data_IF_640943868312
#
_entry.id   IF_640943868312
#
_cell.length_a   1.000
_cell.length_b   1.000
_cell.length_c   1.000
_cell.angle_alpha   90.00
_cell.angle_beta   90.00
_cell.angle_gamma   90.00
#
_symmetry.space_group_name_H-M   'P 1'
#
loop_
_entity.id
_entity.type
_entity.pdbx_description
1 polymer ?
#
# COMPACT_ATOMS: atom_id res chain seq x y z
N UNK A 1 -32.31 -60.39 16.61
CA UNK A 1 -32.28 -59.04 16.75
C UNK A 1 -31.81 -58.33 18.06
N UNK A 2 -31.41 -58.72 18.95
CA UNK A 2 -30.51 -58.21 19.82
C UNK A 2 -29.26 -58.40 19.90
N UNK A 3 -28.20 -58.74 19.22
CA UNK A 3 -26.69 -58.86 18.32
C UNK A 3 -26.35 -57.70 17.62
N UNK A 4 -27.43 -57.24 16.65
CA UNK A 4 -26.66 -56.36 15.77
C UNK A 4 -26.93 -54.95 16.21
N UNK A 5 -27.55 -54.46 17.35
CA UNK A 5 -27.47 -53.32 18.14
C UNK A 5 -26.11 -52.84 18.90
N UNK A 6 -25.57 -54.16 19.49
CA UNK A 6 -24.58 -53.85 20.29
C UNK A 6 -23.33 -53.65 19.76
N UNK A 7 -23.60 -54.06 18.24
CA UNK A 7 -22.26 -53.81 17.60
C UNK A 7 -22.05 -52.11 17.54
N UNK A 8 -23.21 -51.06 17.25
CA UNK A 8 -23.26 -50.01 16.92
C UNK A 8 -23.25 -48.93 17.93
N UNK A 9 -23.49 -49.72 19.49
CA UNK A 9 -23.33 -48.56 20.06
C UNK A 9 -22.20 -48.18 21.20
N UNK A 10 -21.31 -48.47 20.55
CA UNK A 10 -20.00 -47.34 21.27
C UNK A 10 -18.71 -45.81 20.61
N UNK A 11 -19.20 -46.29 19.51
CA UNK A 11 -18.68 -46.13 18.43
C UNK A 11 -18.98 -44.81 17.40
N UNK A 12 -20.05 -44.61 17.48
CA UNK A 12 -20.90 -43.21 17.11
C UNK A 12 -20.86 -42.25 18.00
N UNK A 13 -20.50 -42.34 18.83
CA UNK A 13 -20.37 -41.13 20.05
C UNK A 13 -19.12 -40.86 20.28
N UNK A 14 -18.07 -41.54 19.74
CA UNK A 14 -16.67 -41.38 19.73
C UNK A 14 -16.56 -40.46 18.50
N UNK A 15 -16.58 -41.25 17.52
CA UNK A 15 -16.41 -40.48 15.83
C UNK A 15 -17.26 -39.50 16.21
N UNK A 16 -18.60 -39.18 16.28
CA UNK A 16 -19.38 -37.44 16.41
C UNK A 16 -18.76 -36.39 17.64
N UNK A 17 -18.51 -37.24 18.36
CA UNK A 17 -17.67 -36.21 19.07
C UNK A 17 -16.18 -35.85 18.52
N UNK A 18 -15.42 -37.07 18.38
CA UNK A 18 -14.47 -36.51 17.36
C UNK A 18 -14.35 -35.71 16.20
N UNK A 19 -15.58 -35.87 15.69
CA UNK A 19 -15.95 -35.07 14.03
C UNK A 19 -15.81 -33.65 14.93
N UNK A 20 -16.74 -33.27 15.69
CA UNK A 20 -17.62 -32.18 16.77
C UNK A 20 -16.14 -31.32 17.01
N UNK A 21 -15.44 -31.77 17.62
CA UNK A 21 -14.22 -31.15 18.50
C UNK A 21 -13.15 -31.06 16.87
N UNK A 22 -13.06 -31.56 16.10
CA UNK A 22 -11.90 -31.14 14.61
C UNK A 22 -12.48 -29.97 14.11
N UNK A 23 -14.11 -30.19 13.94
CA UNK A 23 -14.92 -29.00 13.11
C UNK A 23 -14.45 -27.70 14.27
N UNK A 24 -15.15 -27.78 16.01
CA UNK A 24 -14.76 -26.64 16.33
C UNK A 24 -13.12 -26.38 16.15
N UNK A 25 -12.32 -27.11 16.15
CA UNK A 25 -10.76 -27.01 16.19
C UNK A 25 -10.45 -26.27 14.75
N UNK A 26 -10.73 -26.45 13.70
CA UNK A 26 -10.81 -26.15 12.50
C UNK A 26 -11.43 -24.61 11.72
N UNK A 27 -12.24 -24.40 12.67
CA UNK A 27 -13.29 -23.26 12.99
C UNK A 27 -12.56 -21.99 13.74
N UNK A 28 -12.24 -22.25 14.92
CA UNK A 28 -11.21 -21.46 15.73
C UNK A 28 -10.23 -21.13 14.59
N UNK A 29 -9.14 -22.34 14.22
CA UNK A 29 -7.86 -22.11 13.50
C UNK A 29 -8.39 -21.30 12.30
N UNK A 30 -9.52 -21.47 11.34
CA UNK A 30 -9.60 -20.67 10.51
C UNK A 30 -10.05 -19.42 10.96
N UNK A 31 -10.91 -18.89 11.96
CA UNK A 31 -10.76 -17.55 12.52
C UNK A 31 -9.39 -16.85 12.68
N UNK A 32 -9.07 -17.50 13.63
CA UNK A 32 -7.25 -17.51 14.18
C UNK A 32 -6.67 -16.42 12.67
N UNK A 33 -6.67 -17.79 11.49
CA UNK A 33 -5.89 -17.63 10.39
C UNK A 33 -6.53 -16.22 9.64
N UNK A 34 -8.05 -16.20 9.79
CA UNK A 34 -8.40 -14.77 9.25
C UNK A 34 -8.49 -13.60 10.27
N UNK A 35 -8.14 -13.61 11.23
CA UNK A 35 -7.91 -12.53 12.03
C UNK A 35 -6.34 -12.48 11.71
N UNK A 36 -5.64 -12.56 11.26
CA UNK A 36 -4.00 -13.23 11.02
C UNK A 36 -3.93 -12.21 9.66
N UNK A 37 -4.86 -12.74 9.17
CA UNK A 37 -4.43 -12.63 7.59
C UNK A 37 -5.08 -10.64 7.64
N UNK A 38 -6.25 -10.70 8.36
CA UNK A 38 -6.60 -9.39 8.33
C UNK A 38 -5.43 -8.40 9.10
N UNK A 39 -4.90 -8.96 10.27
CA UNK A 39 -4.43 -7.97 11.00
C UNK A 39 -2.71 -7.93 9.99
N UNK A 40 -2.23 -8.81 8.90
CA UNK A 40 -1.28 -8.85 8.19
C UNK A 40 -1.54 -7.63 7.21
N UNK A 41 -2.59 -7.63 6.31
CA UNK A 41 -3.26 -6.96 5.82
C UNK A 41 -3.17 -5.44 6.25
N UNK A 42 -3.90 -5.44 7.58
CA UNK A 42 -3.61 -4.16 8.15
C UNK A 42 -3.01 -3.35 8.54
N UNK A 43 -1.59 -4.52 8.90
CA UNK A 43 0.00 -3.84 9.08
C UNK A 43 0.22 -3.47 7.79
N UNK A 44 0.50 -3.99 6.61
CA UNK A 44 0.87 -3.47 4.89
C UNK A 44 0.21 -2.45 5.09
N UNK A 45 -0.88 -2.11 4.85
CA UNK A 45 -1.88 -0.88 4.89
C UNK A 45 -1.44 -0.26 5.68
N UNK A 46 -1.21 -0.01 7.23
CA UNK A 46 -0.51 1.14 8.19
C UNK A 46 1.19 1.27 7.44
N UNK A 47 1.50 -0.17 7.73
CA UNK A 47 3.13 0.52 7.00
C UNK A 47 3.44 1.25 5.54
N UNK A 48 2.51 1.22 4.60
CA UNK A 48 2.25 1.86 3.61
C UNK A 48 1.65 3.53 4.04
N UNK A 49 0.84 3.65 5.00
CA UNK A 49 0.35 4.90 5.57
C UNK A 49 1.22 5.41 6.17
N UNK A 50 2.32 5.00 7.07
CA UNK A 50 3.42 5.58 7.39
C UNK A 50 4.06 5.97 6.77
N UNK A 51 4.75 5.25 5.57
CA UNK A 51 5.66 5.46 4.30
C UNK A 51 5.13 6.70 3.69
N UNK A 52 3.86 7.05 3.18
CA UNK A 52 3.65 8.31 2.27
C UNK A 52 2.98 9.07 3.27
N UNK A 53 3.00 8.92 4.89
CA UNK A 53 2.91 10.65 5.27
C UNK A 53 4.30 10.67 6.15
N UNK A 54 4.56 9.73 6.37
CA UNK A 54 6.21 10.17 7.01
C UNK A 54 7.56 10.61 5.83
N UNK A 55 7.87 9.28 4.87
CA UNK A 55 8.68 9.42 4.25
C UNK A 55 9.01 10.31 3.04
N UNK A 56 7.75 10.61 2.34
CA UNK A 56 7.27 11.40 1.55
C UNK A 56 6.92 13.00 1.86
N UNK A 57 6.67 13.19 3.27
CA UNK A 57 6.38 14.30 3.65
C UNK A 57 8.21 15.52 3.75
N UNK A 58 8.14 16.24 2.75
CA UNK A 58 8.85 17.02 3.18
C UNK A 58 9.29 18.28 4.22
N UNK A 59 8.76 17.67 5.07
CA UNK A 59 8.81 18.60 6.66
C UNK A 59 9.56 18.39 7.39
N UNK A 60 10.98 18.52 7.54
CA UNK A 60 11.63 18.15 8.24
C UNK A 60 10.82 17.73 10.15
N UNK A 61 10.51 18.79 9.94
CA UNK A 61 9.28 18.62 11.94
C UNK A 61 8.53 17.49 11.79
N UNK A 62 7.83 17.59 10.99
CA UNK A 62 6.13 17.29 10.66
C UNK A 62 6.76 14.78 10.87
N UNK A 63 7.84 14.90 9.84
CA UNK A 63 8.65 13.81 9.72
C UNK A 63 9.20 13.35 11.44
N UNK A 64 9.59 14.14 11.85
CA UNK A 64 10.43 13.68 13.06
C UNK A 64 9.55 13.69 14.26
N UNK A 65 8.28 14.28 14.08
CA UNK A 65 6.79 14.47 15.41
C UNK A 65 6.08 12.69 15.12
N UNK A 66 6.16 12.57 13.77
CA UNK A 66 5.73 11.02 13.07
C UNK A 66 6.40 9.61 14.29
N UNK A 67 7.72 10.08 13.72
CA UNK A 67 8.63 9.17 13.83
C UNK A 67 8.86 8.86 15.33
N UNK A 68 9.31 9.79 15.81
CA UNK A 68 8.86 9.79 17.96
C UNK A 68 7.70 9.56 17.71
N UNK A 69 6.69 9.25 17.25
CA UNK A 69 5.35 9.05 17.94
C UNK A 69 5.45 7.42 17.39
N UNK A 70 5.61 7.08 15.89
CA UNK A 70 5.26 5.54 15.84
C UNK A 70 6.32 4.49 16.72
N UNK A 71 7.60 5.15 17.03
CA UNK A 71 8.46 4.70 18.18
C UNK A 71 7.90 4.39 19.30
N UNK A 72 6.72 4.89 19.72
CA UNK A 72 6.55 4.88 21.39
C UNK A 72 4.99 4.58 21.24
N UNK A 73 4.14 4.52 20.18
CA UNK A 73 3.71 3.33 20.25
C UNK A 73 3.31 2.00 19.19
N UNK A 74 4.27 1.72 18.75
CA UNK A 74 4.62 0.92 17.90
C UNK A 74 4.88 -0.86 19.13
N UNK A 75 3.81 -2.13 19.00
CA UNK A 75 3.88 -2.74 20.01
C UNK A 75 5.23 -3.73 19.74
N UNK A 76 5.43 -3.94 18.30
CA UNK A 76 6.35 -5.22 17.93
C UNK A 76 7.85 -4.27 18.22
N UNK A 77 8.58 -5.30 19.17
CA UNK A 77 9.77 -4.78 19.53
C UNK A 77 10.50 -4.62 18.23
N UNK A 78 10.60 -5.73 17.10
CA UNK A 78 11.32 -5.56 16.28
C UNK A 78 10.32 -4.03 15.06
N UNK A 79 9.61 -3.57 14.82
CA UNK A 79 9.37 -2.76 14.48
C UNK A 79 9.58 -1.55 15.39
N UNK A 80 9.19 -1.74 16.06
CA UNK A 80 9.84 -0.41 17.23
C UNK A 80 11.18 0.19 17.34
N UNK A 81 12.04 -0.61 17.20
CA UNK A 81 13.34 -0.98 16.92
C UNK A 81 13.76 -0.03 14.99
N UNK A 82 12.99 0.30 14.21
CA UNK A 82 12.98 0.39 13.21
C UNK A 82 12.45 1.65 12.60
N UNK A 83 11.32 2.04 14.03
CA UNK A 83 11.08 3.67 14.10
C UNK A 83 12.18 4.35 15.04
N UNK A 84 12.46 3.62 16.05
CA UNK A 84 13.80 4.21 16.62
C UNK A 84 14.86 4.50 15.64
N UNK A 85 15.28 3.87 14.90
CA UNK A 85 16.42 3.62 13.80
C UNK A 85 16.10 4.63 12.62
N UNK A 86 14.96 5.06 12.07
CA UNK A 86 14.28 6.36 11.61
C UNK A 86 14.25 7.62 12.26
N UNK A 87 13.81 7.48 13.48
CA UNK A 87 13.38 8.60 14.13
C UNK A 87 15.14 9.61 14.45
N UNK A 88 16.23 8.64 14.64
CA UNK A 88 17.58 9.15 14.82
C UNK A 88 18.18 9.79 13.48
N UNK A 89 17.78 9.19 12.26
CA UNK A 89 17.81 9.89 10.77
C UNK A 89 17.12 11.05 10.74
N UNK A 90 15.53 11.25 11.11
CA UNK A 90 14.76 12.21 10.58
C UNK A 90 15.45 13.56 11.87
N UNK A 91 15.75 13.01 12.85
CA UNK A 91 16.18 13.95 14.09
C UNK A 91 17.48 14.64 13.06
N UNK A 92 18.23 14.08 12.58
CA UNK A 92 19.29 14.98 12.72
C UNK A 92 18.99 15.69 11.27
N UNK A 93 17.78 15.66 10.60
CA UNK A 93 17.82 16.92 9.56
C UNK A 93 16.96 17.24 9.90
N UNK A 94 16.33 17.31 11.04
CA UNK A 94 15.69 18.57 11.36
C UNK A 94 16.46 19.35 12.51
N UNK A 95 17.83 18.86 12.86
CA UNK A 95 18.63 19.71 14.10
C UNK A 95 19.30 20.38 12.74
N UNK A 96 19.30 20.20 11.66
CA UNK A 96 20.03 20.69 10.39
C UNK A 96 19.02 21.38 9.87
N UNK A 97 17.91 21.81 9.58
CA UNK A 97 16.58 22.61 9.40
C UNK A 97 16.52 23.38 10.74
N UNK A 98 16.56 23.32 11.67
CA UNK A 98 16.74 24.41 13.33
C UNK A 98 18.05 25.07 12.94
N UNK A 99 18.85 24.63 12.57
CA UNK A 99 20.11 25.35 12.62
C UNK A 99 19.97 26.01 11.23
N UNK A 100 19.78 25.97 10.41
CA UNK A 100 19.31 26.86 8.60
C UNK A 100 18.22 27.68 8.91
N UNK A 101 17.14 27.71 9.72
CA UNK A 101 15.97 28.54 10.43
C UNK A 101 16.49 29.77 11.08
N UNK A 102 17.38 29.23 12.11
CA UNK A 102 17.92 29.99 13.40
C UNK A 102 19.11 31.25 12.33
N UNK A 103 19.73 30.44 11.27
CA UNK A 103 20.54 31.71 10.13
C UNK A 103 20.38 32.62 9.27
N UNK A 104 18.89 31.52 8.76
CA UNK A 104 18.01 32.69 8.04
C UNK A 104 17.45 34.09 8.90
N UNK A 105 16.64 33.58 9.98
CA UNK A 105 16.78 34.57 11.13
C UNK A 105 17.46 35.38 11.48
N UNK A 106 18.38 35.08 11.44
CA UNK A 106 19.83 36.15 12.38
C UNK A 106 20.39 37.27 11.10
N UNK A 107 20.10 36.70 10.09
CA UNK A 107 20.40 37.31 8.89
C UNK A 107 19.69 38.43 8.53
N UNK A 108 17.97 37.86 8.86
CA UNK A 108 16.77 38.56 8.34
C UNK A 108 17.27 40.14 9.48
N UNK A 109 17.72 39.61 10.76
CA UNK A 109 17.67 40.90 11.93
C UNK A 109 18.52 41.56 11.61
N UNK A 110 19.74 40.95 11.25
CA UNK A 110 20.88 41.96 10.57
C UNK A 110 20.44 42.65 9.22
N UNK A 111 19.81 42.23 8.23
CA UNK A 111 19.62 43.28 7.53
C UNK A 111 18.57 44.16 7.49
N UNK A 112 17.71 43.80 8.53
CA UNK A 112 16.89 45.12 8.93
C UNK A 112 17.00 45.92 10.31
N UNK A 113 18.05 46.21 10.20
CA UNK A 113 18.86 46.87 11.24
C UNK A 113 19.91 47.69 10.57
N UNK A 114 20.36 47.59 9.23
CA UNK A 114 21.01 48.38 8.06
C UNK A 114 20.31 49.54 8.45
N UNK A 115 20.87 50.53 8.66
CA UNK A 115 20.73 52.26 8.03
C UNK A 115 20.94 52.21 6.56
N UNK A 116 19.59 52.53 5.81
CA UNK A 116 19.90 53.03 3.83
C UNK A 116 19.95 51.78 2.97
N UNK A 117 19.38 50.74 3.51
CA UNK A 117 19.93 49.34 2.57
C UNK A 117 19.75 49.67 1.49
N UNK A 118 20.83 49.11 0.43
CA UNK A 118 21.12 48.73 -1.05
C UNK A 118 20.05 47.95 -1.60
N UNK A 119 19.76 48.38 -3.02
CA UNK A 119 18.68 47.53 -4.15
C UNK A 119 18.74 46.00 -3.45
N UNK A 120 19.95 45.58 -3.37
CA UNK A 120 20.11 44.19 -2.92
C UNK A 120 19.56 43.45 -1.86
N UNK A 121 20.16 44.13 -0.89
CA UNK A 121 20.15 44.04 0.51
C UNK A 121 18.19 44.02 0.83
N UNK A 122 17.65 44.80 0.06
CA UNK A 122 16.05 45.04 0.09
C UNK A 122 15.38 44.07 -0.45
N UNK A 123 15.90 43.15 -1.58
CA UNK A 123 15.77 41.97 -1.84
C UNK A 123 15.71 40.92 -1.58
N UNK A 124 17.03 40.44 -0.40
CA UNK A 124 17.20 39.48 0.24
C UNK A 124 16.56 39.30 1.79
N UNK A 125 16.08 40.73 1.83
CA UNK A 125 15.53 40.83 2.72
C UNK A 125 13.93 40.16 2.29
N UNK A 126 13.46 40.26 1.41
CA UNK A 126 11.82 39.93 0.83
C UNK A 126 11.93 38.68 0.75
N UNK A 127 12.76 38.25 -0.04
CA UNK A 127 13.17 36.50 0.05
C UNK A 127 13.49 36.11 0.95
N UNK A 128 14.01 36.53 1.94
CA UNK A 128 14.13 35.99 3.56
C UNK A 128 12.67 36.11 3.98
N UNK A 129 11.88 37.18 4.42
CA UNK A 129 10.78 37.11 4.67
C UNK A 129 10.21 36.23 4.42
N UNK A 130 9.88 35.80 2.74
CA UNK A 130 8.88 34.73 2.16
C UNK A 130 9.16 33.81 2.30
N UNK A 131 10.51 33.10 2.68
CA UNK A 131 11.23 32.02 2.68
C UNK A 131 10.68 31.71 4.34
N UNK A 132 10.89 32.03 5.59
CA UNK A 132 10.19 31.95 6.59
C UNK A 132 8.71 31.88 6.74
N UNK A 133 7.78 33.14 6.17
CA UNK A 133 6.86 32.87 6.05
C UNK A 133 5.71 31.40 5.53
N UNK A 134 6.48 31.30 4.55
CA UNK A 134 6.31 29.45 4.11
C UNK A 134 6.58 28.11 5.20
N UNK A 135 7.31 28.71 5.93
CA UNK A 135 7.90 27.98 6.59
C UNK A 135 7.01 27.89 8.03
N UNK A 136 6.67 28.85 8.22
CA UNK A 136 5.62 29.13 9.41
C UNK A 136 4.68 28.69 8.49
N UNK A 137 4.30 28.86 7.70
CA UNK A 137 3.06 28.29 7.10
C UNK A 137 2.68 26.67 7.12
N UNK A 138 3.53 26.50 6.39
CA UNK A 138 4.61 24.70 6.55
C UNK A 138 4.06 23.68 7.47
N UNK A 139 4.26 24.23 8.39
CA UNK A 139 3.99 23.78 9.82
C UNK A 139 3.12 23.85 10.86
N UNK A 140 2.25 25.23 10.18
CA UNK A 140 1.08 25.51 10.75
C UNK A 140 -0.51 24.72 10.39
N UNK A 141 0.04 24.04 8.52
CA UNK A 141 -0.86 23.14 7.83
C UNK A 141 -0.72 21.72 8.44
N UNK A 142 -2.40 21.19 9.21
CA UNK A 142 -2.48 19.76 9.42
C UNK A 142 -1.57 18.83 9.01
N UNK A 143 -1.16 17.59 9.33
CA UNK A 143 -0.57 17.32 8.10
C UNK A 143 -2.10 16.49 7.41
N UNK A 144 -1.83 16.17 5.84
CA UNK A 144 -3.46 15.68 5.40
C UNK A 144 -2.83 14.64 5.19
N UNK A 145 -4.34 14.21 5.70
CA UNK A 145 -3.75 12.24 5.83
C UNK A 145 -4.59 12.32 4.11
N UNK A 146 -3.69 11.44 3.29
CA UNK A 146 -3.97 11.31 1.88
C UNK A 146 -5.48 10.59 1.92
N UNK A 147 -6.74 11.18 1.63
CA UNK A 147 -8.10 10.38 1.75
C UNK A 147 -7.66 8.52 1.09
N UNK A 148 -8.67 8.10 1.21
CA UNK A 148 -9.03 6.85 0.80
C UNK A 148 -8.53 6.40 -0.73
N UNK A 149 -9.00 7.35 -1.93
CA UNK A 149 -8.84 7.75 -3.26
C UNK A 149 -7.21 8.01 -3.35
N UNK A 150 -6.47 8.42 -2.61
CA UNK A 150 -5.03 8.91 -2.65
C UNK A 150 -4.36 7.51 -1.97
N UNK A 151 -4.70 6.90 -0.93
CA UNK A 151 -4.12 5.58 -0.53
C UNK A 151 -4.39 4.72 -1.59
N UNK A 152 -3.31 5.08 -2.55
CA UNK A 152 -3.09 4.28 -4.01
C UNK A 152 -1.88 3.15 -3.08
N UNK A 153 -2.62 2.12 -3.05
CA UNK A 153 -1.58 1.05 -3.64
C UNK A 153 -0.75 1.66 -4.48
N UNK A 154 1.10 1.71 -4.50
CA UNK A 154 1.63 1.82 -5.62
C UNK A 154 1.14 1.06 -6.48
N UNK A 155 -0.08 0.90 -7.49
CA UNK A 155 0.07 0.17 -8.82
C UNK A 155 0.60 0.24 -9.20
N UNK A 156 1.82 1.19 -9.33
CA UNK A 156 3.37 0.75 -10.61
C UNK A 156 4.06 -0.25 -9.99
N UNK A 157 3.98 -0.63 -8.76
CA UNK A 157 4.63 -2.41 -8.39
C UNK A 157 4.23 -3.92 -9.45
N UNK A 158 2.72 -3.41 -9.87
CA UNK A 158 2.06 -4.55 -10.67
C UNK A 158 2.55 -4.19 -12.75
N UNK A 159 3.09 -5.35 -12.81
CA UNK A 159 3.28 -5.35 -14.10
C UNK A 159 1.84 -5.94 -15.09
N UNK A 160 1.23 -5.43 -15.25
CA UNK A 160 0.10 -6.05 -15.90
C UNK A 160 0.17 -5.91 -17.51
N UNK A 161 0.51 -7.38 -17.92
CA UNK A 161 0.26 -7.85 -19.29
C UNK A 161 -1.30 -8.37 -19.65
N UNK A 162 -1.51 -7.61 -20.67
CA UNK A 162 -3.22 -7.52 -21.48
C UNK A 162 -2.43 -8.46 -22.60
N UNK A 163 -3.28 -9.64 -22.38
CA UNK A 163 -3.46 -10.54 -23.76
C UNK A 163 -5.21 -10.74 -24.17
N UNK A 164 -5.55 -10.40 -25.41
CA UNK A 164 -6.38 -10.68 -25.84
C UNK A 164 -6.75 -11.72 -27.30
N UNK A 165 -7.41 -11.57 -27.56
CA UNK A 165 -8.17 -12.23 -29.12
C UNK A 165 -8.18 -11.47 -29.94
N UNK A 166 -7.44 -11.58 -31.08
CA UNK A 166 -8.57 -11.15 -32.23
C UNK A 166 -10.04 -11.27 -32.35
N UNK A 167 -10.13 -9.67 -32.65
CA UNK A 167 -11.39 -9.58 -33.16
C UNK A 167 -11.68 -8.55 -31.23
N UNK A 168 -11.16 -8.94 -30.23
CA UNK A 168 -11.58 -8.47 -28.66
C UNK A 168 -10.68 -7.33 -28.35
N UNK A 169 -10.34 -6.33 -29.47
CA UNK A 169 -9.20 -5.09 -29.59
C UNK A 169 -9.68 -4.15 -28.83
N UNK A 170 -11.22 -3.93 -29.17
CA UNK A 170 -11.79 -2.55 -28.26
C UNK A 170 -11.93 -3.17 -27.12
N UNK A 171 -12.08 -3.92 -26.63
CA UNK A 171 -12.61 -4.47 -24.69
C UNK A 171 -10.79 -4.01 -24.76
N UNK A 172 -9.89 -4.89 -25.10
CA UNK A 172 -8.80 -4.59 -24.57
C UNK A 172 -7.91 -3.05 -24.66
N UNK A 173 -8.47 -2.48 -25.52
CA UNK A 173 -7.92 -0.96 -25.55
C UNK A 173 -8.61 -0.23 -24.12
N UNK A 174 -10.16 -0.58 -23.97
CA UNK A 174 -10.70 -0.10 -23.16
C UNK A 174 -10.26 -0.40 -21.38
N UNK A 175 -10.04 -1.92 -21.40
CA UNK A 175 -9.26 -2.25 -20.25
C UNK A 175 -7.78 -1.49 -19.66
N UNK A 176 -7.46 -1.55 -20.92
CA UNK A 176 -5.91 -0.39 -20.52
C UNK A 176 -6.25 0.86 -20.21
N UNK A 177 -6.88 1.51 -20.35
CA UNK A 177 -7.69 2.66 -20.57
C UNK A 177 -7.30 2.79 -19.08
N UNK A 178 -8.61 2.30 -18.32
CA UNK A 178 -9.49 1.85 -17.15
C UNK A 178 -8.09 1.45 -16.27
N UNK A 179 -7.20 0.49 -16.62
CA UNK A 179 -6.22 -0.13 -15.46
C UNK A 179 -4.99 1.39 -15.29
N UNK A 180 -4.85 2.27 -16.68
CA UNK A 180 -4.31 3.14 -16.42
C UNK A 180 -4.22 4.12 -15.53
N UNK A 181 -5.83 4.44 -16.05
CA UNK A 181 -6.34 5.74 -15.31
C UNK A 181 -6.53 5.10 -13.88
N UNK A 182 -6.74 3.86 -13.10
CA UNK A 182 -6.82 3.37 -11.81
C UNK A 182 -4.68 3.63 -11.65
N UNK A 183 -4.13 4.19 -12.39
CA UNK A 183 -2.41 4.15 -11.87
C UNK A 183 -1.62 2.63 -11.64
N UNK A 184 -2.28 1.63 -12.42
CA UNK A 184 -1.25 0.28 -12.60
C UNK A 184 -0.36 1.05 -13.76
N UNK A 185 0.92 -0.06 -13.79
CA UNK A 185 1.78 -0.13 -14.78
C UNK A 185 1.47 -1.27 -16.24
N UNK A 186 0.52 -1.25 -17.01
CA UNK A 186 0.26 -1.60 -17.99
C UNK A 186 1.25 -1.53 -18.96
N UNK A 187 1.71 -2.70 -19.38
CA UNK A 187 2.55 -3.21 -20.80
C UNK A 187 1.74 -3.41 -22.10
N UNK A 188 2.62 -3.21 -23.08
CA UNK A 188 2.08 -3.20 -24.31
C UNK A 188 1.44 -4.24 -24.49
N UNK A 189 0.43 -4.17 -24.99
CA UNK A 189 -1.19 -5.22 -25.12
C UNK A 189 -0.58 -6.61 -26.63
N UNK A 190 -0.48 -7.78 -26.01
CA UNK A 190 -0.57 -8.55 -26.80
C UNK A 190 -1.69 -9.52 -27.49
N UNK A 191 -1.61 -9.52 -29.13
CA UNK A 191 -2.79 -10.88 -29.61
C UNK A 191 -2.49 -11.78 -29.39
N UNK A 192 -3.16 -12.94 -28.79
CA UNK A 192 -2.72 -13.85 -28.74
C UNK A 192 -3.86 -15.00 -30.01
N UNK A 193 -3.66 -16.14 -29.98
CA UNK A 193 -3.76 -16.76 -31.33
C UNK A 193 -5.31 -17.96 -30.21
N UNK A 194 -4.90 -18.31 -29.10
CA UNK A 194 -5.28 -19.12 -28.66
C UNK A 194 -6.48 -19.10 -28.37
N UNK A 195 -7.15 -19.83 -27.74
CA UNK A 195 -9.14 -19.74 -27.18
C UNK A 195 -8.77 -19.61 -25.87
N UNK A 196 -8.97 -18.54 -25.48
CA UNK A 196 -8.84 -18.30 -24.17
C UNK A 196 -10.13 -17.44 -23.16
N UNK A 197 -9.96 -18.19 -22.12
CA UNK A 197 -11.38 -17.43 -21.37
C UNK A 197 -11.03 -16.03 -20.68
N UNK A 198 -11.82 -14.98 -20.18
CA UNK A 198 -11.87 -14.04 -19.40
C UNK A 198 -11.62 -14.38 -18.26
N UNK A 199 -9.83 -14.11 -17.92
CA UNK A 199 -9.57 -14.60 -16.72
C UNK A 199 -8.26 -13.34 -16.32
N UNK A 200 -7.91 -13.37 -15.45
CA UNK A 200 -6.85 -12.98 -14.55
C UNK A 200 -6.29 -13.96 -14.04
N UNK A 201 -4.67 -13.71 -14.79
CA UNK A 201 -3.57 -14.65 -13.96
C UNK A 201 -2.68 -14.08 -12.95
N UNK A 202 -2.01 -14.95 -11.79
CA UNK A 202 -0.71 -14.10 -11.17
C UNK A 202 -0.92 -15.29 -10.38
N UNK A 203 0.46 -15.27 -9.70
CA UNK A 203 1.82 -16.08 -9.91
C UNK A 203 2.41 -16.07 -8.65
N UNK A 204 1.57 -15.03 -7.49
CA UNK A 204 1.56 -15.25 -5.73
C UNK A 204 0.30 -15.15 -5.11
N UNK A 205 0.22 -15.95 -4.52
CA UNK A 205 -1.20 -16.07 -3.75
C UNK A 205 -1.31 -14.69 -2.55
N UNK A 206 0.31 -13.66 -2.76
CA UNK A 206 -0.14 -12.62 -2.06
C UNK A 206 -0.95 -11.42 -2.80
N UNK A 207 -0.79 -11.43 -4.40
CA UNK A 207 -1.35 -10.32 -5.18
C UNK A 207 -3.21 -10.84 -4.86
N UNK A 208 -3.81 -11.97 -4.45
CA UNK A 208 -5.10 -12.34 -4.86
C UNK A 208 -5.93 -10.82 -4.48
N UNK A 209 -5.20 -9.97 -3.31
CA UNK A 209 -5.90 -8.68 -3.12
C UNK A 209 -6.39 -7.93 -4.64
N UNK A 210 -5.08 -7.37 -5.12
CA UNK A 210 -4.92 -6.75 -6.46
C UNK A 210 -5.83 -7.20 -7.22
N UNK A 211 -5.73 -8.43 -7.32
CA UNK A 211 -6.33 -9.33 -8.53
C UNK A 211 -8.09 -9.48 -8.42
N UNK A 212 -8.44 -9.60 -7.39
CA UNK A 212 -9.75 -9.37 -6.42
C UNK A 212 -10.21 -7.49 -7.11
N UNK A 213 -9.20 -6.53 -6.91
CA UNK A 213 -9.58 -5.03 -7.22
C UNK A 213 -9.69 -5.06 -8.39
N UNK A 214 -9.29 -5.22 -9.46
CA UNK A 214 -9.11 -5.28 -10.65
C UNK A 214 -10.07 -5.89 -11.16
N UNK A 215 -10.49 -7.16 -10.78
CA UNK A 215 -11.91 -8.10 -11.33
C UNK A 215 -13.19 -7.09 -10.93
N UNK A 216 -13.32 -6.33 -9.50
CA UNK A 216 -14.40 -5.56 -9.13
C UNK A 216 -14.52 -4.13 -10.19
N UNK A 217 -13.38 -3.43 -10.49
CA UNK A 217 -12.90 -2.58 -11.01
C UNK A 217 -13.67 -2.46 -12.37
N UNK A 218 -13.07 -3.87 -13.04
CA UNK A 218 -13.31 -4.07 -14.54
C UNK A 218 -15.22 -4.63 -14.88
N UNK A 219 -15.49 -5.47 -13.92
CA UNK A 219 -16.55 -5.57 -14.05
C UNK A 219 -17.73 -4.50 -13.51
N UNK A 220 -17.31 -3.62 -12.36
CA UNK A 220 -18.23 -1.97 -12.48
C UNK A 220 -18.18 -0.96 -13.58
N UNK A 221 -16.88 -0.73 -14.26
CA UNK A 221 -16.52 0.06 -15.07
C UNK A 221 -17.09 -0.11 -16.66
N UNK A 222 -17.00 -1.27 -16.98
CA UNK A 222 -17.10 -2.24 -18.53
C UNK A 222 -17.98 -3.69 -18.20
N UNK A 223 -18.73 -3.53 -17.31
CA UNK A 223 -18.86 -5.03 -17.32
C UNK A 223 -18.42 -6.28 -18.17
N UNK A 224 -17.14 -6.20 -17.74
CA UNK A 224 -16.08 -7.66 -18.10
C UNK A 224 -15.96 -8.49 -16.44
N UNK A 225 -16.85 -9.62 -16.65
CA UNK A 225 -16.35 -10.48 -16.25
C UNK A 225 -15.14 -11.55 -15.97
N UNK A 226 -14.15 -11.27 -15.26
CA UNK A 226 -13.20 -11.66 -15.07
C UNK A 226 -13.21 -13.20 -13.94
N UNK A 227 -12.38 -14.02 -14.38
CA UNK A 227 -11.89 -15.65 -13.39
C UNK A 227 -10.87 -15.31 -13.14
N UNK A 228 -10.33 -14.82 -11.65
CA UNK A 228 -8.79 -15.66 -11.05
C UNK A 228 -8.50 -16.50 -10.86
N UNK A 229 -7.13 -16.91 -12.00
CA UNK A 229 -6.37 -17.93 -11.82
C UNK A 229 -4.89 -17.96 -11.83
N UNK A 230 -4.51 -18.82 -9.93
CA UNK A 230 -3.70 -18.67 -8.92
C UNK A 230 -2.88 -19.82 -10.28
N UNK A 231 -1.25 -19.57 -11.17
CA UNK A 231 -0.38 -20.48 -11.26
C UNK A 231 1.01 -20.54 -10.23
N UNK A 232 1.02 -20.61 -9.20
CA UNK A 232 1.78 -20.64 -7.94
C UNK A 232 3.18 -21.39 -8.24
N UNK A 233 3.00 -22.34 -9.26
CA UNK A 233 4.10 -23.55 -9.31
C UNK A 233 4.86 -23.45 -10.95
N UNK A 234 4.40 -22.54 -11.69
CA UNK A 234 4.72 -22.88 -13.18
C UNK A 234 6.07 -22.34 -13.81
N UNK A 235 6.31 -21.17 -13.38
CA UNK A 235 7.44 -21.04 -14.01
C UNK A 235 8.71 -19.93 -12.87
N UNK A 236 9.72 -20.68 -12.38
CA UNK A 236 11.03 -19.84 -11.74
C UNK A 236 10.95 -18.82 -12.21
N UNK A 237 11.13 -18.60 -13.26
CA UNK A 237 11.47 -16.96 -14.34
C UNK A 237 10.47 -15.99 -14.06
N UNK A 238 9.09 -15.83 -13.48
CA UNK A 238 8.31 -14.84 -13.61
C UNK A 238 8.70 -13.85 -12.52
N UNK A 239 8.52 -13.02 -12.89
CA UNK A 239 8.78 -11.60 -11.61
C UNK A 239 7.61 -11.77 -11.23
N UNK A 240 8.11 -11.28 -9.64
CA UNK A 240 7.03 -11.00 -8.11
C UNK A 240 6.32 -9.54 -8.93
N UNK A 241 4.98 -9.81 -8.91
CA UNK A 241 3.71 -8.78 -8.98
C UNK A 241 3.45 -8.51 -10.78
N UNK A 242 3.94 -9.88 -11.14
CA UNK A 242 2.88 -10.24 -12.51
C UNK A 242 1.48 -10.45 -12.91
N UNK A 243 1.04 -9.82 -13.39
CA UNK A 243 -0.49 -9.94 -13.87
C UNK A 243 -1.09 -10.15 -15.09
N UNK A 244 -1.40 -11.62 -15.35
CA UNK A 244 -1.60 -11.47 -17.13
C UNK A 244 -3.52 -11.11 -17.06
N UNK A 245 -4.04 -10.36 -17.53
CA UNK A 245 -5.50 -10.36 -18.07
C UNK A 245 -5.69 -11.01 -19.59
N UNK A 246 -6.55 -11.64 -19.75
CA UNK A 246 -6.65 -12.42 -20.87
C UNK A 246 -7.59 -11.87 -21.02
N UNK A 247 -8.28 -12.04 -22.24
CA UNK A 247 -9.47 -11.26 -23.03
C UNK A 247 -9.74 -12.19 -23.89
N UNK A 248 -11.47 -12.72 -24.23
CA UNK A 248 -11.80 -13.62 -25.29
C UNK A 248 -11.95 -12.90 -26.67
#
# INVERSE_FOLDING_TARGET
MKRIFDFLGKDWQKTGIVALISAAFSSITTYQFTDRDKSITEMDAYQRFVTEILVLNDHPAKRRMLAQYFAGVTPSYSQNKKWDDYYCEVEKDYVRFQKTDSLDKARLLYLLDINNPTKSQKWETEVLKTKLNQRQISLGKPIEIPSEKSFGMSNSLFSIYIQYKKGSESIANTVNEKLQNAGFNVLPMEMKTEVVDNDIRYYSSKDYSTVSAIIDLLKAEINLDLKSKNFERLNKDVKPHTLEVWIK
#
